data_IF_958759552962
#
_entry.id   IF_958759552962
#
_cell.length_a   1.000
_cell.length_b   1.000
_cell.length_c   1.000
_cell.angle_alpha   90.00
_cell.angle_beta   90.00
_cell.angle_gamma   90.00
#
_symmetry.space_group_name_H-M   'P 1'
#
loop_
_entity.id
_entity.type
_entity.pdbx_description
1 polymer ?
#
# COMPACT_ATOMS: atom_id res chain seq x y z
N UNK A 1 8.32 -3.07 4.44
CA UNK A 1 7.53 -4.11 3.73
C UNK A 1 7.99 -4.67 2.69
N UNK A 2 8.73 -5.77 3.06
CA UNK A 2 9.06 -7.08 2.26
C UNK A 2 8.26 -8.62 1.83
N UNK A 3 8.41 -8.83 0.99
CA UNK A 3 7.95 -10.09 0.26
C UNK A 3 7.57 -10.92 1.67
N UNK A 4 8.59 -11.56 2.67
CA UNK A 4 7.97 -12.11 4.16
C UNK A 4 7.05 -11.27 4.74
N UNK A 5 7.36 -10.20 4.86
CA UNK A 5 6.00 -9.07 5.74
C UNK A 5 4.60 -9.43 4.83
N UNK A 6 4.80 -8.93 3.53
CA UNK A 6 3.37 -9.52 2.58
C UNK A 6 2.85 -10.90 2.91
N UNK A 7 3.61 -11.82 2.75
CA UNK A 7 3.05 -12.97 3.40
C UNK A 7 2.70 -13.16 4.07
N UNK A 8 3.01 -12.78 4.92
CA UNK A 8 2.84 -13.18 6.82
C UNK A 8 1.42 -12.05 6.98
N UNK A 9 1.25 -10.72 6.46
CA UNK A 9 0.14 -10.08 6.65
C UNK A 9 -0.96 -10.74 5.95
N UNK A 10 -0.41 -10.99 4.71
CA UNK A 10 -1.61 -11.46 3.87
C UNK A 10 -2.30 -12.61 4.54
N UNK A 11 -1.64 -13.81 4.67
CA UNK A 11 -1.62 -14.83 5.85
C UNK A 11 -2.84 -14.76 6.84
N UNK A 12 -2.49 -13.73 7.74
CA UNK A 12 -3.57 -12.54 8.81
C UNK A 12 -4.57 -12.13 8.31
N UNK A 13 -4.87 -11.51 6.96
CA UNK A 13 -6.02 -10.92 6.63
C UNK A 13 -6.92 -12.19 6.14
N UNK A 14 -6.77 -13.39 5.45
CA UNK A 14 -7.66 -14.73 4.91
C UNK A 14 -7.99 -15.50 5.88
N UNK A 15 -7.55 -15.64 7.34
CA UNK A 15 -7.63 -16.14 8.46
C UNK A 15 -8.25 -15.41 9.26
N UNK A 16 -8.17 -13.86 9.10
CA UNK A 16 -9.38 -13.32 10.11
C UNK A 16 -10.66 -13.12 9.51
N UNK A 17 -10.42 -13.15 7.83
CA UNK A 17 -11.88 -13.23 7.33
C UNK A 17 -12.71 -14.58 7.11
N UNK A 18 -11.85 -15.68 7.17
CA UNK A 18 -12.48 -16.99 7.40
C UNK A 18 -12.85 -17.02 9.11
N UNK A 19 -12.27 -16.72 10.23
CA UNK A 19 -12.91 -16.48 11.35
C UNK A 19 -14.34 -15.87 11.39
N UNK A 20 -14.63 -14.55 10.68
CA UNK A 20 -15.76 -13.47 10.67
C UNK A 20 -15.08 -12.58 9.22
N UNK A 21 -16.08 -12.81 8.52
CA UNK A 21 -16.28 -12.12 7.22
C UNK A 21 -16.89 -10.64 8.00
N UNK A 22 -17.32 -10.49 8.94
CA UNK A 22 -17.73 -9.06 9.47
C UNK A 22 -17.00 -8.51 10.39
N UNK A 23 -16.43 -8.94 11.32
CA UNK A 23 -15.58 -8.50 12.51
C UNK A 23 -14.67 -7.36 11.61
N UNK A 24 -14.80 -5.82 12.23
CA UNK A 24 -13.56 -5.13 11.97
C UNK A 24 -12.37 -5.75 12.06
N UNK A 25 -11.31 -5.91 10.78
CA UNK A 25 -9.59 -6.21 11.02
C UNK A 25 -9.25 -4.69 11.13
N UNK A 26 -8.12 -4.76 12.71
CA UNK A 26 -7.08 -3.77 12.95
C UNK A 26 -6.02 -3.81 12.26
N UNK A 27 -5.20 -2.94 11.63
CA UNK A 27 -4.17 -3.08 10.54
C UNK A 27 -3.26 -1.95 11.54
N UNK A 28 -2.37 -1.93 12.45
CA UNK A 28 -1.43 -1.08 12.83
C UNK A 28 -0.30 -1.36 12.20
N UNK A 29 0.22 0.10 11.47
CA UNK A 29 1.68 0.53 10.57
C UNK A 29 2.28 1.44 11.42
N UNK A 30 3.66 0.88 11.14
CA UNK A 30 4.55 1.79 11.60
C UNK A 30 5.86 1.21 10.64
N UNK A 31 5.69 2.49 8.94
CA UNK A 31 6.54 1.53 8.12
C UNK A 31 7.31 2.40 7.67
N UNK A 32 8.60 2.72 6.85
CA UNK A 32 9.26 3.56 6.70
C UNK A 32 9.10 3.45 4.31
N UNK A 33 7.95 2.09 4.13
CA UNK A 33 7.65 1.42 2.96
C UNK A 33 8.42 0.31 2.60
N UNK A 34 8.63 0.17 1.57
CA UNK A 34 9.62 -1.25 1.04
C UNK A 34 9.08 -1.29 -0.48
N UNK A 35 8.91 -2.71 -0.89
CA UNK A 35 8.79 -3.22 -2.20
C UNK A 35 7.41 -2.79 -2.53
N UNK A 36 6.98 -2.12 -3.70
CA UNK A 36 6.46 -2.00 -4.32
C UNK A 36 4.93 -3.34 -4.49
N UNK A 37 5.86 -4.00 -5.28
CA UNK A 37 4.88 -5.52 -5.41
C UNK A 37 4.17 -6.22 -4.16
N UNK A 38 5.53 -6.40 -3.51
CA UNK A 38 4.77 -6.85 -1.94
C UNK A 38 3.82 -5.62 -1.43
N UNK A 39 3.69 -4.25 -1.84
CA UNK A 39 3.18 -3.58 -1.00
C UNK A 39 1.48 -3.51 -1.74
N UNK A 40 1.96 -3.90 -2.87
CA UNK A 40 0.36 -4.10 -3.86
C UNK A 40 -0.32 -5.66 -3.55
N UNK A 41 0.33 -6.24 -3.20
CA UNK A 41 0.02 -7.97 -2.13
C UNK A 41 -0.57 -7.48 -1.31
N UNK A 42 -0.31 -6.72 -0.17
CA UNK A 42 -0.91 -6.40 1.00
C UNK A 42 -2.03 -5.72 0.47
N UNK A 43 -2.21 -4.73 -0.75
CA UNK A 43 -3.54 -3.93 -0.89
C UNK A 43 -3.91 -4.34 -1.71
N UNK A 44 -4.38 -5.37 -2.45
CA UNK A 44 -5.03 -6.10 -3.17
C UNK A 44 -5.84 -7.26 -2.28
N UNK A 45 -5.21 -8.05 -1.14
CA UNK A 45 -5.45 -8.67 0.06
C UNK A 45 -6.80 -7.93 0.55
N UNK A 46 -6.33 -6.47 1.14
CA UNK A 46 -7.35 -5.60 2.16
C UNK A 46 -8.33 -5.34 1.18
N UNK A 47 -8.21 -5.43 -0.23
CA UNK A 47 -10.02 -5.05 -1.23
C UNK A 47 -10.02 -5.74 -1.43
N UNK A 48 -9.87 -6.99 -0.99
CA UNK A 48 -10.46 -8.42 -1.56
C UNK A 48 -11.24 -9.00 -0.29
N UNK A 49 -10.61 -9.13 0.74
CA UNK A 49 -11.46 -9.38 2.05
C UNK A 49 -12.57 -8.51 2.62
N UNK A 50 -13.65 -9.39 2.81
CA UNK A 50 -14.59 -8.76 2.73
C UNK A 50 -14.73 -7.82 4.60
N UNK A 51 -14.48 -7.94 5.66
CA UNK A 51 -14.38 -7.69 6.91
C UNK A 51 -13.87 -5.95 6.55
N UNK A 52 -14.61 -5.25 7.35
CA UNK A 52 -13.94 -3.76 7.17
C UNK A 52 -12.38 -3.40 8.05
N UNK A 53 -11.79 -2.67 7.17
CA UNK A 53 -9.85 -2.34 7.67
C UNK A 53 -10.16 -1.45 8.36
N UNK A 54 -9.58 -1.12 9.66
CA UNK A 54 -9.42 -0.30 10.47
C UNK A 54 -8.28 0.00 10.28
N UNK A 55 -7.24 1.16 9.56
CA UNK A 55 -6.14 1.63 9.40
C UNK A 55 -5.46 2.69 10.67
N UNK A 56 -4.58 1.99 11.41
CA UNK A 56 -3.69 3.05 12.61
C UNK A 56 -2.28 3.06 11.87
N UNK A 57 -2.42 4.81 11.95
CA UNK A 57 -0.78 5.18 11.66
C UNK A 57 0.17 5.04 12.94
N UNK A 58 0.94 4.76 13.43
CA UNK A 58 1.73 4.76 15.06
C UNK A 58 3.23 4.92 14.32
N UNK A 59 3.68 6.41 14.65
CA UNK A 59 5.18 6.44 14.12
C UNK A 59 5.10 7.12 12.97
N UNK A 60 4.84 6.36 11.88
CA UNK A 60 5.14 6.67 10.35
C UNK A 60 4.24 5.88 9.82
N UNK A 61 4.35 6.52 8.22
CA UNK A 61 3.58 5.63 7.08
C UNK A 61 4.01 5.99 6.44
N UNK A 62 5.30 5.50 5.60
CA UNK A 62 5.94 6.33 4.24
C UNK A 62 5.56 5.24 2.89
N UNK A 63 5.73 5.93 1.96
CA UNK A 63 5.66 5.25 0.72
C UNK A 63 4.47 3.45 0.49
N UNK A 64 5.02 2.98 -0.08
CA UNK A 64 3.83 1.76 0.41
C UNK A 64 3.13 1.65 1.64
N UNK A 65 3.66 1.89 2.67
CA UNK A 65 2.89 2.17 3.92
C UNK A 65 2.07 3.16 4.08
N UNK A 66 2.01 4.31 3.22
CA UNK A 66 1.24 5.36 3.25
C UNK A 66 -0.26 4.64 2.70
N UNK A 67 -0.12 4.60 1.44
CA UNK A 67 -0.51 3.65 0.78
C UNK A 67 -1.54 2.54 1.21
N UNK A 68 -0.95 2.05 1.95
CA UNK A 68 -1.73 0.85 2.69
C UNK A 68 -2.90 1.98 3.63
N UNK A 69 -2.45 2.49 4.30
CA UNK A 69 -2.93 3.27 5.33
C UNK A 69 -4.12 4.32 4.74
N UNK A 70 -3.75 4.76 3.39
CA UNK A 70 -5.15 5.25 2.66
C UNK A 70 -6.16 3.73 2.19
N UNK A 71 -5.83 2.97 1.84
CA UNK A 71 -6.64 2.06 1.63
C UNK A 71 -7.68 0.96 2.67
N UNK A 72 -7.80 1.71 4.17
CA UNK A 72 -8.37 1.10 5.07
C UNK A 72 -9.70 1.64 4.39
N UNK A 73 -10.78 0.92 5.04
CA UNK A 73 -11.86 1.43 5.31
C UNK A 73 -12.22 2.96 5.23
N UNK A 74 -12.59 3.50 4.15
CA UNK A 74 -13.54 4.93 4.54
C UNK A 74 -13.80 5.23 5.84
N UNK A 75 -13.32 6.68 6.59
CA UNK A 75 -13.93 6.59 7.63
C UNK A 75 -13.40 5.91 8.95
N UNK A 76 -12.62 4.66 8.46
CA UNK A 76 -11.75 3.99 9.86
C UNK A 76 -10.04 3.59 9.47
N UNK A 77 -9.75 5.12 8.99
CA UNK A 77 -8.45 5.26 8.46
C UNK A 77 -7.44 6.55 9.63
N UNK A 78 -6.81 5.85 10.93
CA UNK A 78 -6.42 6.50 11.98
C UNK A 78 -5.18 7.02 11.20
N UNK A 79 -4.72 8.28 12.91
CA UNK A 79 -3.31 8.06 12.74
C UNK A 79 -3.02 8.90 14.24
N UNK A 80 -2.04 8.64 14.97
CA UNK A 80 -1.72 9.17 16.44
C UNK A 80 -1.46 11.21 15.97
N UNK A 81 -1.26 11.44 16.74
CA UNK A 81 -1.31 13.26 16.73
C UNK A 81 0.67 13.73 16.37
N UNK A 82 1.44 12.61 16.77
CA UNK A 82 3.00 12.65 16.43
C UNK A 82 3.24 11.74 15.21
N UNK A 83 2.65 10.87 14.36
CA UNK A 83 2.75 10.21 13.40
C UNK A 83 3.13 11.38 12.43
N UNK A 84 3.58 10.53 11.36
CA UNK A 84 4.29 11.13 9.99
C UNK A 84 3.99 10.52 8.94
N UNK A 85 3.19 11.19 7.76
CA UNK A 85 3.15 10.25 6.36
C UNK A 85 3.51 10.98 5.26
N UNK A 86 4.19 10.24 4.74
CA UNK A 86 5.28 10.49 3.72
C UNK A 86 4.69 9.78 1.98
N UNK A 87 4.70 10.75 0.86
CA UNK A 87 4.52 9.71 -0.24
C UNK A 87 5.33 10.45 -0.89
N UNK A 88 6.12 9.21 -2.06
CA UNK A 88 6.84 9.84 -3.16
C UNK A 88 6.72 8.73 -4.18
N UNK A 89 6.78 9.09 -5.77
CA UNK A 89 7.11 8.30 -6.63
C UNK A 89 8.08 6.87 -6.35
N UNK A 90 7.41 6.28 -7.33
CA UNK A 90 8.45 5.14 -6.54
C UNK A 90 9.64 5.30 -7.75
N UNK A 91 10.85 4.48 -6.94
CA UNK A 91 12.38 4.27 -7.61
C UNK A 91 12.93 3.11 -7.62
N UNK A 92 13.46 3.05 -8.69
CA UNK A 92 14.21 1.98 -9.31
C UNK A 92 15.59 1.75 -9.52
N UNK A 93 16.07 0.77 -10.20
CA UNK A 93 17.28 0.89 -11.01
C UNK A 93 17.65 0.31 -11.95
N UNK A 94 18.04 0.25 -13.37
CA UNK A 94 18.18 -1.02 -13.97
C UNK A 94 19.86 -0.97 -14.98
N UNK A 95 20.44 -1.96 -14.98
CA UNK A 95 21.45 -1.90 -15.98
C UNK A 95 21.60 -2.71 -16.76
N UNK A 96 21.85 -2.34 -18.22
CA UNK A 96 21.73 -3.82 -19.08
C UNK A 96 21.78 -3.07 -20.50
N UNK A 97 21.47 -4.19 -21.86
CA UNK A 97 21.07 -3.78 -22.99
C UNK A 97 19.90 -2.43 -23.48
N UNK A 98 20.46 -2.04 -23.91
CA UNK A 98 19.19 -0.60 -24.17
C UNK A 98 18.12 -1.07 -24.45
N UNK A 99 17.76 -2.37 -24.95
CA UNK A 99 16.16 -2.73 -24.79
C UNK A 99 15.54 -2.88 -23.50
N UNK A 100 16.75 -3.90 -22.64
CA UNK A 100 16.24 -4.09 -21.26
C UNK A 100 16.14 -2.86 -20.35
N UNK A 101 16.56 -1.65 -20.60
CA UNK A 101 16.55 -0.10 -20.06
C UNK A 101 15.16 0.35 -20.29
N UNK A 102 14.61 0.36 -21.66
CA UNK A 102 13.97 1.01 -22.09
C UNK A 102 12.30 -0.41 -21.47
N UNK A 103 12.57 -1.45 -21.42
CA UNK A 103 11.49 -2.21 -21.07
C UNK A 103 11.20 -1.84 -19.59
N UNK A 104 12.38 -2.10 -18.58
CA UNK A 104 12.17 -1.41 -17.09
C UNK A 104 11.65 -0.16 -17.27
N UNK A 105 12.39 0.92 -17.69
CA UNK A 105 11.71 2.14 -17.92
C UNK A 105 10.12 2.47 -18.05
N UNK A 106 9.47 1.60 -19.02
CA UNK A 106 8.59 1.62 -19.19
C UNK A 106 7.51 0.78 -18.00
N UNK A 107 8.01 -0.55 -17.34
CA UNK A 107 7.50 -0.61 -16.02
C UNK A 107 7.31 0.40 -15.16
N UNK A 108 8.58 0.68 -14.40
CA UNK A 108 8.45 1.58 -13.60
C UNK A 108 7.47 3.25 -13.83
N UNK A 109 7.08 3.86 -15.11
CA UNK A 109 6.31 4.11 -15.56
C UNK A 109 5.03 4.12 -15.05
N UNK A 110 4.13 2.85 -15.59
CA UNK A 110 3.44 1.93 -15.46
C UNK A 110 2.97 1.95 -13.83
N UNK A 111 3.90 1.12 -13.28
CA UNK A 111 3.89 1.32 -11.82
C UNK A 111 3.66 2.42 -11.02
N UNK A 112 4.41 3.72 -11.46
CA UNK A 112 3.92 4.83 -11.18
C UNK A 112 2.15 5.31 -11.48
N UNK A 113 1.98 5.47 -12.34
CA UNK A 113 0.95 5.69 -12.87
C UNK A 113 -0.11 5.24 -11.66
N UNK A 114 -0.06 3.69 -11.68
CA UNK A 114 -0.82 2.39 -11.15
C UNK A 114 -1.20 3.40 -10.06
N UNK A 115 -0.18 3.22 -9.10
CA UNK A 115 0.54 3.93 -7.75
C UNK A 115 -0.52 5.08 -7.59
N UNK A 116 -0.28 6.62 -8.34
CA UNK A 116 -1.11 7.36 -8.29
C UNK A 116 -2.51 7.37 -8.82
N UNK A 117 -2.98 6.54 -9.14
CA UNK A 117 -4.72 5.95 -9.53
C UNK A 117 -5.03 5.29 -8.60
N UNK A 118 -4.45 5.00 -7.72
CA UNK A 118 -4.89 4.39 -6.12
C UNK A 118 -4.46 5.49 -4.84
N UNK A 119 -4.17 6.29 -4.99
CA UNK A 119 -3.96 7.25 -4.32
C UNK A 119 -5.22 8.36 -4.53
N UNK A 120 -5.48 8.34 -6.09
CA UNK A 120 -6.65 9.40 -6.21
C UNK A 120 -7.45 8.46 -5.89
N UNK A 121 -7.94 7.64 -6.01
CA UNK A 121 -9.00 6.62 -5.70
C UNK A 121 -9.07 6.97 -4.35
N UNK A 122 -8.31 6.45 -2.70
CA UNK A 122 -8.53 6.39 -1.67
C UNK A 122 -8.56 7.77 -1.25
N UNK A 123 -8.17 8.57 -1.55
CA UNK A 123 -8.03 10.27 -1.17
C UNK A 123 -8.91 11.24 -1.77
N UNK A 124 -9.29 10.69 -3.01
CA UNK A 124 -10.70 11.62 -3.66
C UNK A 124 -10.04 12.83 -4.11
N UNK A 125 -8.45 12.90 -4.13
CA UNK A 125 -7.83 14.15 -4.41
C UNK A 125 -7.70 13.83 -6.19
N UNK A 126 -7.30 15.20 -6.76
CA UNK A 126 -7.22 14.92 -8.76
C UNK A 126 -5.78 14.78 -8.51
N UNK A 127 -5.51 13.76 -9.74
CA UNK A 127 -4.35 13.02 -10.35
C UNK A 127 -3.13 14.52 -10.37
N UNK A 128 -3.77 16.04 -10.70
CA UNK A 128 -2.42 16.94 -10.24
C UNK A 128 -2.12 17.32 -9.00
N UNK A 129 -2.91 16.89 -8.21
CA UNK A 129 -2.56 17.05 -6.79
C UNK A 129 -1.81 15.72 -5.85
N UNK A 130 -1.58 14.95 -6.66
CA UNK A 130 -0.62 13.48 -6.24
C UNK A 130 0.51 13.21 -6.97
#
# INVERSE_FOLDING_TARGET
VTDVVASAVIAQLLFLQSESSKNPIHLYINSPGGSVTAGLGIYDTMQYVLPPISTWCVGQACSMASLLLAAGTKGMRHSLPNARIMIHQPSGGVQGQATDIQIQATEILKLKQQINELYVKHTGQNLDEI
#
